data_IF_102260816484
#
_entry.id   IF_102260816484
#
_cell.length_a   1.000
_cell.length_b   1.000
_cell.length_c   1.000
_cell.angle_alpha   90.00
_cell.angle_beta   90.00
_cell.angle_gamma   90.00
#
_symmetry.space_group_name_H-M   'P 1'
#
loop_
_entity.id
_entity.type
_entity.pdbx_description
1 polymer ?
#
# COMPACT_ATOMS: atom_id res chain seq x y z
N UNK A 1 14.22 -23.90 -25.28
CA UNK A 1 14.52 -23.82 -24.13
C UNK A 1 15.44 -23.18 -23.67
N UNK A 2 15.30 -21.79 -23.40
CA UNK A 2 16.77 -21.14 -22.66
C UNK A 2 16.28 -20.80 -21.03
N UNK A 3 16.68 -21.51 -20.31
CA UNK A 3 16.86 -21.26 -18.66
C UNK A 3 17.72 -20.64 -18.31
N UNK A 4 16.81 -19.05 -18.20
CA UNK A 4 17.95 -17.65 -18.02
C UNK A 4 18.50 -17.98 -16.65
N UNK A 5 19.45 -18.56 -16.25
CA UNK A 5 19.84 -18.56 -14.74
C UNK A 5 20.22 -17.48 -14.10
N UNK A 6 19.49 -17.11 -13.00
CA UNK A 6 19.04 -16.28 -12.65
C UNK A 6 20.77 -16.30 -11.49
N UNK A 7 20.95 -14.76 -11.21
CA UNK A 7 21.96 -14.29 -10.20
C UNK A 7 21.66 -14.69 -8.66
N UNK A 8 22.36 -15.42 -7.76
CA UNK A 8 21.96 -16.60 -6.53
C UNK A 8 21.40 -15.86 -5.71
N UNK A 9 21.10 -14.33 -5.95
CA UNK A 9 20.19 -13.58 -5.20
C UNK A 9 19.52 -12.45 -5.67
N UNK A 10 18.14 -12.36 -5.88
CA UNK A 10 17.33 -11.58 -6.01
C UNK A 10 16.59 -11.13 -4.48
N UNK A 11 16.45 -9.32 -5.27
CA UNK A 11 16.46 -8.80 -4.50
C UNK A 11 15.24 -8.14 -4.56
N UNK A 12 14.05 -7.39 -3.52
CA UNK A 12 12.78 -6.76 -3.67
C UNK A 12 13.26 -5.47 -4.76
N UNK A 13 14.68 -5.09 -5.29
CA UNK A 13 14.56 -4.08 -6.56
C UNK A 13 14.93 -4.53 -7.29
N UNK A 14 14.75 -5.53 -7.50
CA UNK A 14 15.06 -6.66 -8.80
C UNK A 14 13.72 -6.72 -9.23
N UNK A 15 12.87 -7.55 -8.77
CA UNK A 15 11.51 -7.29 -8.67
C UNK A 15 10.21 -5.99 -8.99
N UNK A 16 9.75 -6.48 -10.66
CA UNK A 16 8.13 -5.09 -10.55
C UNK A 16 7.46 -5.18 -9.21
N UNK A 17 7.55 -3.90 -9.27
CA UNK A 17 6.34 -3.81 -7.66
C UNK A 17 5.14 -4.43 -7.51
N UNK A 18 4.18 -4.28 -8.55
CA UNK A 18 3.02 -4.88 -8.71
C UNK A 18 2.98 -6.83 -8.54
N UNK A 19 3.98 -7.08 -9.13
CA UNK A 19 3.78 -8.30 -8.92
C UNK A 19 4.38 -8.85 -7.26
N UNK A 20 5.68 -7.86 -7.07
CA UNK A 20 5.95 -8.10 -5.67
C UNK A 20 4.90 -7.84 -4.65
N UNK A 21 3.90 -7.06 -4.96
CA UNK A 21 2.87 -6.43 -4.18
C UNK A 21 1.86 -7.23 -4.05
N UNK A 22 1.68 -8.17 -5.01
CA UNK A 22 0.50 -9.45 -4.83
C UNK A 22 0.85 -10.48 -4.27
N UNK A 23 2.37 -11.02 -4.51
CA UNK A 23 3.09 -12.17 -4.09
C UNK A 23 2.57 -12.08 -2.18
N UNK A 24 3.31 -10.98 -2.07
CA UNK A 24 3.36 -10.59 -0.55
C UNK A 24 2.31 -10.46 0.26
N UNK A 25 0.96 -9.82 -0.49
CA UNK A 25 -0.50 -9.69 0.25
C UNK A 25 -0.92 -11.12 0.25
N UNK A 26 -0.70 -12.15 -0.61
CA UNK A 26 -1.24 -13.46 -0.40
C UNK A 26 -0.29 -14.09 0.53
N UNK A 27 1.11 -13.73 0.86
CA UNK A 27 1.70 -14.31 1.86
C UNK A 27 1.07 -13.50 3.23
N UNK A 28 0.50 -12.48 3.30
CA UNK A 28 -0.02 -11.63 4.55
C UNK A 28 -0.96 -12.41 5.02
N UNK A 29 -2.27 -12.88 3.43
CA UNK A 29 -3.60 -13.34 3.76
C UNK A 29 -3.45 -14.79 4.47
N UNK A 30 -2.51 -15.43 4.21
CA UNK A 30 -2.15 -16.78 4.31
C UNK A 30 -1.55 -17.46 5.73
N UNK A 31 -0.87 -15.73 6.14
CA UNK A 31 -0.19 -16.04 7.61
C UNK A 31 -1.11 -15.51 8.95
N UNK A 32 -1.28 -16.23 9.31
CA UNK A 32 -1.70 -16.34 11.00
C UNK A 32 -1.63 -14.66 11.60
N UNK A 33 -0.91 -14.09 11.40
CA UNK A 33 -0.26 -13.29 12.37
C UNK A 33 -0.51 -11.97 11.92
N UNK A 34 -1.29 -11.85 11.16
CA UNK A 34 -1.65 -10.52 10.42
C UNK A 34 -3.43 -10.00 10.34
N UNK A 35 -3.76 -9.86 11.83
CA UNK A 35 -5.15 -9.57 11.57
C UNK A 35 -5.94 -8.39 11.40
N UNK A 36 -6.93 -8.19 10.09
CA UNK A 36 -7.86 -6.88 10.11
C UNK A 36 -8.08 -6.53 11.40
N UNK A 37 -7.95 -5.21 11.08
CA UNK A 37 -8.61 -4.02 11.72
C UNK A 37 -10.50 -4.18 11.87
N UNK A 38 -11.36 -4.10 12.99
CA UNK A 38 -12.27 -4.29 12.95
C UNK A 38 -13.07 -3.06 12.02
N UNK A 39 -12.25 -1.96 11.76
CA UNK A 39 -12.65 -0.90 10.70
C UNK A 39 -12.72 -0.85 9.35
N UNK A 40 -11.84 -1.82 9.09
CA UNK A 40 -11.04 -1.66 7.59
C UNK A 40 -12.23 -2.15 6.73
N UNK A 41 -13.16 -2.65 7.04
CA UNK A 41 -14.58 -2.20 5.87
C UNK A 41 -15.03 -1.44 5.38
N UNK A 42 -15.35 -0.51 6.38
CA UNK A 42 -16.21 1.12 6.82
C UNK A 42 -15.38 1.93 6.19
N UNK A 43 -14.07 1.89 6.08
CA UNK A 43 -12.98 3.47 6.26
C UNK A 43 -12.65 3.37 4.69
N UNK A 44 -12.76 5.06 4.28
CA UNK A 44 -11.87 5.25 3.20
C UNK A 44 -10.52 5.97 3.86
N UNK A 45 -9.68 5.38 2.33
CA UNK A 45 -8.38 5.42 2.84
C UNK A 45 -7.15 6.85 2.65
N UNK A 46 -8.13 7.75 2.24
CA UNK A 46 -8.12 9.28 2.68
C UNK A 46 -9.51 10.28 2.48
N UNK A 47 -9.48 11.46 2.88
CA UNK A 47 -10.27 12.31 2.45
C UNK A 47 -11.03 12.45 1.38
N UNK A 48 -9.49 12.21 0.36
CA UNK A 48 -10.13 13.05 -1.53
C UNK A 48 -10.94 11.82 -1.69
N UNK A 49 -10.82 10.31 -0.97
CA UNK A 49 -11.97 9.48 -1.94
C UNK A 49 -13.02 9.50 -1.02
N UNK A 50 -14.19 9.42 -2.74
CA UNK A 50 -15.55 9.67 -2.16
C UNK A 50 -15.81 8.34 -1.47
N UNK A 51 -15.65 6.93 -2.50
CA UNK A 51 -15.96 5.77 -1.78
C UNK A 51 -14.80 5.21 -0.94
N UNK A 52 -15.30 3.79 -0.20
CA UNK A 52 -14.34 2.80 -0.10
C UNK A 52 -13.55 2.04 -1.12
N UNK A 53 -12.39 1.47 -0.46
CA UNK A 53 -11.52 0.52 -1.33
C UNK A 53 -12.66 -0.79 -1.96
N UNK A 54 -12.66 -0.79 -3.66
CA UNK A 54 -13.56 -1.72 -4.16
C UNK A 54 -13.13 -3.51 -3.60
N UNK A 55 -11.58 -3.48 -3.77
CA UNK A 55 -11.36 -4.36 -2.80
C UNK A 55 -11.14 -5.03 -1.64
N UNK A 56 -11.92 -5.93 -1.35
CA UNK A 56 -12.33 -6.81 0.18
C UNK A 56 -10.69 -6.41 0.71
N UNK A 57 -9.17 -7.52 -0.01
CA UNK A 57 -8.02 -7.49 0.29
C UNK A 57 -7.62 -6.03 0.43
N UNK A 58 -7.94 -4.56 0.25
CA UNK A 58 -7.27 -3.86 0.03
C UNK A 58 -5.96 -3.28 1.15
N UNK A 59 -6.52 -3.82 2.30
CA UNK A 59 -5.48 -3.80 3.74
C UNK A 59 -4.36 -4.40 3.87
N UNK A 60 -4.09 -6.10 3.28
CA UNK A 60 -2.68 -6.50 2.77
C UNK A 60 -2.35 -6.00 1.72
N UNK A 61 -2.87 -5.58 0.91
CA UNK A 61 -2.34 -5.21 -0.49
C UNK A 61 -1.50 -3.55 -0.35
N UNK A 62 -2.16 -2.93 0.59
CA UNK A 62 -2.12 -1.96 1.72
C UNK A 62 -0.55 -1.73 2.41
N UNK A 63 -0.14 -3.15 2.79
CA UNK A 63 0.81 -3.22 4.03
C UNK A 63 1.76 -4.08 3.05
N UNK A 64 1.30 -4.75 2.28
CA UNK A 64 2.67 -5.21 1.11
C UNK A 64 3.27 -4.05 0.54
N UNK A 65 2.20 -3.19 0.01
CA UNK A 65 2.89 -1.83 -0.54
C UNK A 65 3.51 -0.69 0.28
N UNK A 66 3.62 -0.91 1.98
CA UNK A 66 4.23 0.10 2.61
C UNK A 66 5.48 -0.92 3.28
N UNK A 67 5.45 -2.07 3.15
CA UNK A 67 6.72 -2.73 3.38
C UNK A 67 7.55 -2.72 2.58
N UNK A 68 7.42 -2.79 1.07
CA UNK A 68 8.26 -2.42 0.24
C UNK A 68 8.67 -1.21 0.05
N UNK A 69 7.91 -0.26 0.31
CA UNK A 69 8.35 1.01 0.47
C UNK A 69 9.31 1.29 1.50
N UNK A 70 9.58 0.85 2.67
CA UNK A 70 10.08 0.76 3.69
C UNK A 70 11.71 0.57 3.15
N UNK A 71 11.50 -0.55 2.69
CA UNK A 71 12.51 -1.74 2.27
C UNK A 71 13.17 -0.46 1.41
N UNK A 72 12.87 0.13 0.51
CA UNK A 72 13.65 0.69 -0.57
C UNK A 72 13.81 2.01 0.00
N UNK A 73 13.21 2.56 0.57
CA UNK A 73 13.75 3.78 1.52
C UNK A 73 13.93 4.18 2.91
N UNK A 74 14.67 3.49 3.63
CA UNK A 74 15.03 3.67 4.70
C UNK A 74 14.58 5.07 5.11
N UNK A 75 14.51 5.04 6.62
CA UNK A 75 14.36 6.47 7.34
C UNK A 75 13.01 7.10 6.68
N UNK A 76 12.03 6.26 6.06
CA UNK A 76 10.72 7.35 5.98
C UNK A 76 9.82 6.93 6.75
N UNK A 77 9.08 8.16 7.51
CA UNK A 77 8.58 8.02 8.46
C UNK A 77 6.97 7.95 7.82
N UNK A 78 5.95 8.49 9.01
CA UNK A 78 4.52 8.38 8.09
C UNK A 78 4.40 9.61 7.65
N UNK A 79 4.86 10.75 8.02
CA UNK A 79 4.36 11.96 7.18
C UNK A 79 4.44 11.92 5.17
N UNK A 80 5.85 10.78 5.59
CA UNK A 80 6.17 10.80 3.90
C UNK A 80 5.09 9.49 2.85
N UNK A 81 4.90 8.40 3.96
CA UNK A 81 3.82 7.67 3.60
C UNK A 81 2.65 7.97 3.34
N UNK A 82 1.88 9.22 4.03
CA UNK A 82 0.70 9.99 3.70
C UNK A 82 0.98 11.05 2.64
N UNK A 83 2.51 11.00 2.26
CA UNK A 83 1.94 11.87 0.83
C UNK A 83 1.99 10.72 -0.45
N UNK A 84 2.67 10.17 -0.16
CA UNK A 84 2.85 9.02 -1.20
C UNK A 84 1.13 8.58 -1.39
N UNK A 85 0.66 7.90 -0.95
CA UNK A 85 -0.88 7.67 -0.58
C UNK A 85 -1.60 8.50 -0.83
N UNK A 86 -1.46 10.10 -0.63
CA UNK A 86 -2.31 11.10 -0.76
C UNK A 86 -2.40 11.44 -2.03
N UNK A 87 -3.92 12.07 -2.40
CA UNK A 87 -4.53 12.43 -4.07
C UNK A 87 -4.89 13.78 -4.12
N UNK A 88 -5.75 13.87 -5.43
CA UNK A 88 -6.51 15.16 -5.85
C UNK A 88 -7.56 15.13 -5.02
N UNK A 89 -8.10 16.08 -4.42
CA UNK A 89 -9.37 16.07 -3.43
C UNK A 89 -10.28 17.30 -4.81
N UNK A 90 -11.56 16.56 -4.92
CA UNK A 90 -12.81 17.15 -5.97
C UNK A 90 -13.52 18.02 -4.61
N UNK A 91 -13.47 19.05 -4.89
CA UNK A 91 -14.01 19.90 -4.24
C UNK A 91 -15.53 20.75 -4.75
N UNK A 92 -16.14 19.78 -5.71
CA UNK A 92 -17.11 20.01 -6.45
C UNK A 92 -17.08 21.21 -7.24
N UNK A 93 -17.26 22.41 -6.98
CA UNK A 93 -16.99 23.82 -8.28
C UNK A 93 -15.90 24.32 -8.00
N UNK A 94 -15.47 23.76 -6.65
CA UNK A 94 -13.83 25.15 -6.59
C UNK A 94 -12.64 23.78 -7.17
N UNK A 95 -11.69 24.63 -7.14
CA UNK A 95 -10.24 24.14 -7.85
C UNK A 95 -9.77 23.06 -7.27
N UNK A 96 -9.39 22.22 -7.39
CA UNK A 96 -9.04 20.67 -7.28
C UNK A 96 -7.56 20.91 -5.99
N UNK A 97 -7.46 20.64 -4.76
CA UNK A 97 -6.20 20.58 -4.00
C UNK A 97 -5.62 19.33 -3.84
N UNK A 98 -4.19 19.19 -3.59
CA UNK A 98 -3.70 18.13 -2.94
C UNK A 98 -4.25 17.78 -1.68
N UNK A 99 -4.38 16.65 -0.84
CA UNK A 99 -4.85 15.75 0.59
C UNK A 99 -3.83 14.87 0.47
N UNK A 100 -3.31 14.75 2.01
CA UNK A 100 -2.78 13.53 2.52
C UNK A 100 -3.64 12.17 2.55
N UNK A 101 -2.96 10.94 2.40
CA UNK A 101 -3.62 9.87 2.88
C UNK A 101 -4.03 9.79 4.38
N UNK A 102 -5.19 8.92 5.05
CA UNK A 102 -5.22 8.93 6.92
C UNK A 102 -3.85 8.33 7.33
N UNK A 103 -3.56 9.56 8.17
CA UNK A 103 -2.43 8.43 9.18
C UNK A 103 -2.78 7.59 9.79
N UNK A 104 -4.33 7.55 10.38
CA UNK A 104 -4.21 5.87 11.12
C UNK A 104 -3.99 4.76 10.60
N UNK A 105 -4.58 4.72 9.35
CA UNK A 105 -4.65 3.22 8.25
C UNK A 105 -3.00 3.22 7.69
N UNK A 106 -2.31 4.74 7.34
CA UNK A 106 -0.89 4.11 7.66
C UNK A 106 -0.09 3.72 9.25
N UNK A 107 -0.53 4.10 10.23
CA UNK A 107 0.16 3.57 11.14
C UNK A 107 -0.37 1.88 11.79
N UNK A 108 -1.67 1.82 11.36
CA UNK A 108 -1.80 0.64 12.11
C UNK A 108 -1.88 -0.93 11.00
N UNK A 109 -0.83 0.03 9.64
CA UNK A 109 -0.45 -1.55 8.90
C UNK A 109 1.18 -1.61 9.46
#
# INVERSE_FOLDING_TARGET
SVVEEAPRGVTVRDIKAEAFIAAYSEHLKNSDKFELPVWADTVKTGVFKEMCPSDEDWYYIRAASVARKIYLSPGTGVGRLQKWYGGAYRRGSRTEHYRKASSGIIRSV
#
